data_IF_537883686622
#
_entry.id   IF_537883686622
#
_cell.length_a   1.000
_cell.length_b   1.000
_cell.length_c   1.000
_cell.angle_alpha   90.00
_cell.angle_beta   90.00
_cell.angle_gamma   90.00
#
_symmetry.space_group_name_H-M   'P 1'
#
loop_
_entity.id
_entity.type
_entity.pdbx_description
1 polymer ?
#
# COMPACT_ATOMS: atom_id res chain seq x y z
N UNK A 1 -1.47 10.87 -12.28
CA UNK A 1 -2.08 10.06 -10.75
C UNK A 1 -1.02 10.22 -10.26
N UNK A 2 -1.84 10.49 -8.61
CA UNK A 2 -1.61 10.73 -7.78
C UNK A 2 -1.15 9.26 -6.85
N UNK A 3 0.99 8.92 -6.76
CA UNK A 3 0.77 8.35 -5.69
C UNK A 3 1.46 8.13 -4.59
N UNK A 4 0.95 8.02 -3.37
CA UNK A 4 2.01 8.05 -1.92
C UNK A 4 3.12 7.38 -1.99
N UNK A 5 3.81 7.23 -1.73
CA UNK A 5 5.45 6.88 -1.03
C UNK A 5 6.03 7.02 0.21
N UNK A 6 6.43 6.45 0.85
CA UNK A 6 7.32 6.29 2.42
C UNK A 6 8.55 7.57 1.66
N UNK A 7 9.51 8.10 3.54
CA UNK A 7 10.38 8.95 3.13
C UNK A 7 11.86 8.23 1.95
N UNK A 8 11.58 7.44 1.86
CA UNK A 8 13.08 7.13 0.67
C UNK A 8 12.62 7.44 -0.65
N UNK A 9 11.56 8.11 -0.69
CA UNK A 9 11.39 7.96 -2.46
C UNK A 9 11.34 9.55 -2.71
N UNK A 10 11.29 10.68 -1.80
CA UNK A 10 11.52 12.07 -1.56
C UNK A 10 12.57 13.21 -2.59
N UNK A 11 12.96 12.34 -3.04
CA UNK A 11 14.37 13.08 -3.19
C UNK A 11 13.61 13.79 -4.95
N UNK A 12 14.13 14.77 -5.25
CA UNK A 12 13.78 16.03 -6.24
C UNK A 12 13.82 15.95 -7.44
N UNK A 13 15.10 14.76 -8.02
CA UNK A 13 15.28 13.76 -9.36
C UNK A 13 14.61 12.89 -9.63
N UNK A 14 14.23 12.07 -8.40
CA UNK A 14 13.16 11.35 -9.06
C UNK A 14 11.85 11.16 -9.00
N UNK A 15 11.35 12.52 -8.12
CA UNK A 15 9.96 13.27 -8.63
C UNK A 15 9.71 13.60 -9.59
N UNK A 16 10.40 14.53 -10.35
CA UNK A 16 10.57 15.18 -11.94
C UNK A 16 10.61 13.77 -12.61
N UNK A 17 11.82 12.93 -12.78
CA UNK A 17 11.74 11.87 -13.53
C UNK A 17 10.19 11.42 -13.73
N UNK A 18 9.68 10.96 -12.28
CA UNK A 18 8.15 10.12 -12.46
C UNK A 18 7.24 10.90 -13.04
N UNK A 19 7.28 11.94 -12.91
CA UNK A 19 6.27 13.20 -13.30
C UNK A 19 6.96 13.06 -15.13
N UNK A 20 8.06 13.35 -15.11
CA UNK A 20 7.98 13.26 -17.01
C UNK A 20 8.18 11.88 -17.82
N UNK A 21 8.43 10.87 -16.80
CA UNK A 21 8.29 9.70 -17.43
C UNK A 21 6.89 9.06 -17.61
N UNK A 22 6.36 9.47 -16.05
CA UNK A 22 5.44 8.52 -16.07
C UNK A 22 4.14 9.00 -15.87
N UNK A 23 3.81 10.27 -15.75
CA UNK A 23 3.12 11.45 -15.38
C UNK A 23 2.58 10.96 -13.97
N UNK A 24 3.21 10.48 -13.37
CA UNK A 24 2.70 10.30 -12.35
C UNK A 24 3.64 11.33 -10.48
N UNK A 25 2.45 11.92 -9.89
CA UNK A 25 2.98 12.74 -8.64
C UNK A 25 2.76 11.94 -7.79
N UNK A 26 4.14 11.77 -7.36
CA UNK A 26 5.04 11.59 -5.88
C UNK A 26 4.33 12.53 -4.65
N UNK A 27 3.73 11.96 -4.18
CA UNK A 27 3.36 12.51 -2.27
C UNK A 27 3.52 11.79 -1.44
N UNK A 28 5.11 12.22 -0.63
CA UNK A 28 5.54 11.85 0.58
C UNK A 28 5.16 11.88 1.94
N UNK A 29 4.86 10.66 2.17
CA UNK A 29 4.03 10.40 3.77
C UNK A 29 5.55 10.60 4.89
N UNK A 30 5.78 11.93 4.56
CA UNK A 30 6.99 12.10 5.61
C UNK A 30 6.62 12.70 6.66
N UNK A 31 7.67 12.28 7.87
CA UNK A 31 7.34 12.67 9.47
C UNK A 31 7.90 14.33 9.47
N UNK A 32 6.87 14.76 10.32
CA UNK A 32 7.43 16.43 10.69
C UNK A 32 8.50 16.21 11.65
N UNK A 33 9.67 17.44 11.27
CA UNK A 33 10.81 17.22 11.44
C UNK A 33 11.31 17.60 13.03
N UNK A 34 9.94 18.16 13.44
CA UNK A 34 9.91 18.62 15.03
C UNK A 34 9.11 17.47 15.89
N UNK A 35 8.84 16.62 15.34
CA UNK A 35 7.58 15.64 16.13
C UNK A 35 9.26 14.78 16.73
N UNK A 36 8.68 14.70 18.10
CA UNK A 36 9.74 13.35 19.02
C UNK A 36 8.40 12.24 19.34
N UNK A 37 8.95 11.50 19.61
CA UNK A 37 8.50 10.11 19.47
C UNK A 37 7.57 9.76 18.75
N UNK A 38 7.16 8.89 18.74
CA UNK A 38 5.60 7.81 17.76
C UNK A 38 4.34 9.34 17.59
N UNK A 39 4.72 9.12 15.68
CA UNK A 39 3.72 10.81 15.40
C UNK A 39 2.77 9.60 14.47
N UNK A 40 1.52 9.19 14.67
CA UNK A 40 0.69 8.70 13.45
C UNK A 40 0.51 9.81 12.02
N UNK A 41 1.39 9.37 10.84
CA UNK A 41 1.35 9.58 9.29
C UNK A 41 0.11 9.57 8.87
N UNK A 42 -0.82 10.22 8.20
CA UNK A 42 -1.54 9.75 7.66
C UNK A 42 -0.85 9.26 6.40
N UNK A 43 -2.21 8.25 6.02
CA UNK A 43 -2.07 7.31 5.01
C UNK A 43 -0.78 6.34 4.64
N UNK A 44 -0.12 6.59 5.55
CA UNK A 44 1.59 5.60 5.74
C UNK A 44 1.16 4.41 5.91
N UNK A 45 0.21 3.88 6.58
CA UNK A 45 -0.14 2.30 6.64
C UNK A 45 -0.17 1.90 5.12
N UNK A 46 -1.11 2.40 4.30
CA UNK A 46 -1.05 2.29 2.95
C UNK A 46 -0.18 1.87 1.98
N UNK A 47 0.70 3.01 2.76
CA UNK A 47 2.26 2.45 1.56
C UNK A 47 3.10 1.46 2.29
N UNK A 48 2.72 1.31 3.74
CA UNK A 48 3.75 0.30 4.38
C UNK A 48 2.84 -1.16 4.19
N UNK A 49 1.60 -1.31 3.64
CA UNK A 49 1.40 -2.20 3.90
C UNK A 49 1.19 -3.10 2.44
N UNK A 50 1.23 -2.43 1.25
CA UNK A 50 1.85 -2.13 -0.29
C UNK A 50 2.80 -3.02 -0.12
N UNK A 51 4.45 -2.57 1.12
CA UNK A 51 5.25 -3.05 0.95
C UNK A 51 5.22 -4.46 1.43
N UNK A 52 4.30 -4.46 2.43
CA UNK A 52 4.16 -5.66 3.16
C UNK A 52 3.82 -7.02 1.85
N UNK A 53 2.94 -6.63 1.21
CA UNK A 53 2.50 -7.45 0.27
C UNK A 53 3.59 -7.95 -0.83
N UNK A 54 4.74 -6.83 -1.01
CA UNK A 54 5.57 -6.89 -1.62
C UNK A 54 6.38 -8.09 -1.13
N UNK A 55 7.02 -7.86 0.17
CA UNK A 55 7.77 -8.90 0.79
C UNK A 55 7.38 -9.82 1.25
N UNK A 56 5.92 -10.15 1.19
CA UNK A 56 4.94 -11.78 1.85
C UNK A 56 5.67 -12.33 0.40
N UNK A 57 5.70 -12.06 -0.83
CA UNK A 57 6.36 -13.07 -2.05
C UNK A 57 7.30 -12.94 -1.63
N UNK A 58 7.68 -13.93 -1.56
CA UNK A 58 9.14 -14.34 -0.54
C UNK A 58 10.45 -13.86 -1.75
N UNK A 59 10.24 -13.97 -3.14
CA UNK A 59 10.82 -14.24 -4.37
C UNK A 59 11.58 -12.72 -3.67
N UNK A 60 10.88 -11.45 -4.06
CA UNK A 60 11.03 -9.93 -4.09
C UNK A 60 11.77 -9.49 -2.30
N UNK A 61 11.76 -10.57 -1.52
CA UNK A 61 12.39 -10.30 -0.28
C UNK A 61 13.44 -10.91 0.01
N UNK A 62 14.31 -11.94 -0.81
CA UNK A 62 15.65 -12.96 -0.74
C UNK A 62 16.13 -12.94 -1.87
N UNK A 63 15.56 -12.45 -3.36
CA UNK A 63 16.26 -12.89 -4.80
C UNK A 63 16.64 -11.49 -4.85
N UNK A 64 17.66 -10.90 -5.39
CA UNK A 64 17.66 -9.55 -6.05
C UNK A 64 17.88 -10.40 -7.76
N UNK A 65 16.97 -9.74 -8.45
CA UNK A 65 16.87 -10.56 -9.69
C UNK A 65 18.02 -9.24 -10.63
N UNK A 66 18.67 -10.05 -11.61
CA UNK A 66 20.09 -9.33 -12.24
C UNK A 66 19.61 -8.11 -13.51
N UNK A 67 18.39 -8.61 -14.01
CA UNK A 67 17.69 -7.85 -14.89
C UNK A 67 16.38 -7.40 -14.48
N UNK A 68 16.36 -5.43 -14.35
CA UNK A 68 15.54 -4.90 -13.60
C UNK A 68 13.91 -4.80 -14.27
N UNK A 69 13.78 -5.22 -15.19
CA UNK A 69 12.82 -6.07 -16.40
C UNK A 69 11.81 -7.35 -15.61
N UNK A 70 12.41 -8.55 -14.79
CA UNK A 70 12.50 -9.32 -14.03
C UNK A 70 12.32 -9.07 -12.67
N UNK A 71 12.66 -7.99 -12.06
CA UNK A 71 12.23 -7.75 -10.78
C UNK A 71 10.36 -7.19 -11.00
N UNK A 72 10.44 -6.29 -12.04
CA UNK A 72 9.18 -5.66 -12.54
C UNK A 72 8.00 -6.65 -12.66
N UNK A 73 8.50 -7.59 -13.78
CA UNK A 73 7.39 -8.79 -13.82
C UNK A 73 7.09 -9.15 -12.17
N UNK A 74 7.84 -9.52 -11.50
CA UNK A 74 7.45 -10.05 -10.13
C UNK A 74 6.76 -9.78 -9.07
N UNK A 75 7.04 -7.81 -9.22
CA UNK A 75 5.97 -7.30 -8.28
C UNK A 75 4.89 -7.03 -9.21
N UNK A 76 4.76 -6.66 -10.28
CA UNK A 76 3.23 -7.20 -11.23
C UNK A 76 2.82 -8.23 -10.69
N UNK A 77 3.37 -9.50 -11.06
CA UNK A 77 2.78 -10.84 -10.75
C UNK A 77 2.47 -11.12 -9.32
N UNK A 78 2.75 -10.29 -8.03
CA UNK A 78 2.51 -10.54 -6.48
C UNK A 78 1.13 -9.72 -6.44
N UNK A 79 1.42 -8.38 -7.19
CA UNK A 79 -0.33 -7.22 -7.61
C UNK A 79 -0.98 -8.22 -7.82
N UNK A 80 -0.89 -9.16 -9.19
CA UNK A 80 -1.78 -9.54 -9.76
C UNK A 80 -2.77 -10.48 -8.78
N UNK A 81 -1.65 -11.50 -8.30
CA UNK A 81 -2.14 -12.28 -7.47
C UNK A 81 -3.14 -12.17 -6.33
N UNK A 82 -2.36 -11.26 -5.64
CA UNK A 82 -3.34 -10.64 -4.76
C UNK A 82 -4.78 -9.76 -4.93
N UNK A 83 -4.60 -9.50 -6.09
CA UNK A 83 -6.02 -8.80 -6.76
C UNK A 83 -6.86 -10.14 -7.12
N UNK A 84 -6.31 -10.99 -7.53
CA UNK A 84 -6.95 -12.36 -8.30
C UNK A 84 -7.42 -12.69 -6.68
N UNK A 85 -6.84 -12.73 -5.64
CA UNK A 85 -7.41 -13.64 -4.41
C UNK A 85 -8.14 -12.87 -3.52
N UNK A 86 -8.40 -11.18 -3.89
CA UNK A 86 -9.05 -10.41 -3.42
C UNK A 86 -10.89 -10.68 -4.19
N UNK A 87 -10.64 -10.54 -4.87
CA UNK A 87 -11.90 -10.88 -6.57
C UNK A 87 -12.64 -12.30 -6.32
N UNK A 88 -11.55 -13.10 -5.80
CA UNK A 88 -12.35 -14.53 -5.83
C UNK A 88 -12.54 -15.05 -4.08
N UNK A 89 -12.34 -14.01 -3.24
CA UNK A 89 -12.88 -14.07 -1.82
C UNK A 89 -14.47 -13.58 -1.78
N UNK A 90 -15.16 -15.08 -1.60
CA UNK A 90 -16.30 -14.63 -0.99
C UNK A 90 -16.58 -13.70 -0.14
N UNK A 91 -17.35 -12.32 -0.03
CA UNK A 91 -17.76 -11.90 0.88
C UNK A 91 -18.35 -12.80 2.33
N UNK A 92 -17.30 -12.80 3.44
CA UNK A 92 -17.69 -13.09 4.28
C UNK A 92 -19.87 -12.18 4.80
N UNK A 93 -20.08 -13.41 4.71
CA UNK A 93 -22.11 -13.08 5.36
C UNK A 93 -21.72 -12.72 6.35
N UNK A 94 -21.84 -11.16 6.85
CA UNK A 94 -22.00 -11.10 8.13
C UNK A 94 -23.09 -11.62 8.63
N UNK A 95 -23.63 -12.32 9.66
CA UNK A 95 -25.50 -12.60 10.14
C UNK A 95 -25.75 -11.41 10.44
N UNK A 96 -27.03 -11.34 9.64
CA UNK A 96 -27.64 -10.04 9.53
C UNK A 96 -27.92 -9.63 11.09
N UNK A 97 -27.36 -8.47 11.49
CA UNK A 97 -27.42 -8.05 12.81
C UNK A 97 -28.77 -8.21 13.19
N UNK A 98 -29.34 -8.94 14.12
CA UNK A 98 -30.74 -9.32 14.80
C UNK A 98 -30.81 -8.01 15.48
N UNK A 99 -32.63 -7.39 14.87
CA UNK A 99 -32.70 -6.35 15.39
C UNK A 99 -32.61 -5.97 16.84
N UNK A 100 -32.07 -5.00 17.06
CA UNK A 100 -31.67 -4.66 19.14
C UNK A 100 -33.38 -3.63 18.93
N UNK A 101 -33.66 -4.97 19.92
CA UNK A 101 -34.76 -4.31 20.56
C UNK A 101 -34.97 -3.93 21.50
N UNK A 102 -34.44 -2.16 21.36
CA UNK A 102 -34.79 -1.05 22.71
C UNK A 102 -36.27 -1.32 22.95
N UNK A 103 -36.47 -2.36 24.44
CA UNK A 103 -37.00 -2.00 25.21
C UNK A 103 -37.11 -0.48 25.46
N UNK A 104 -38.43 0.41 25.03
CA UNK A 104 -38.56 2.10 25.82
C UNK A 104 -39.58 1.59 26.94
N UNK A 105 -38.31 1.50 28.35
CA UNK A 105 -39.19 1.38 29.42
C UNK A 105 -39.68 3.16 29.62
N UNK A 106 -41.53 3.09 29.70
CA UNK A 106 -41.98 4.24 30.00
C UNK A 106 -41.61 4.44 31.58
#
# INVERSE_FOLDING_TARGET
>A
MLVWADNAYGGEEFTAWAQEALGITIKVAARPKDADGFVVLPKRWVVERSNSWTMRARRNARDYERLMSHAEAHIQWAFITLMSRRLARRPHRCPEAAPVTIATTA
#
